data_IF_510554240000
#
_entry.id   IF_510554240000
#
_cell.length_a   1.000
_cell.length_b   1.000
_cell.length_c   1.000
_cell.angle_alpha   90.00
_cell.angle_beta   90.00
_cell.angle_gamma   90.00
#
_symmetry.space_group_name_H-M   'P 1'
#
loop_
_entity.id
_entity.type
_entity.pdbx_description
1 polymer ?
#
# COMPACT_ATOMS: atom_id res chain seq x y z
N UNK A 1 -20.58 -6.26 -4.62
CA UNK A 1 -20.86 -4.61 -5.09
C UNK A 1 -21.95 -4.69 -6.10
N UNK A 2 -21.55 -4.47 -7.11
CA UNK A 2 -22.46 -4.53 -8.37
C UNK A 2 -23.54 -5.92 -8.43
N UNK A 3 -23.53 -6.96 -7.82
CA UNK A 3 -24.61 -8.01 -7.95
C UNK A 3 -25.16 -7.31 -6.57
N UNK A 4 -24.92 -6.60 -5.54
CA UNK A 4 -25.81 -6.44 -4.67
C UNK A 4 -25.87 -7.25 -3.40
N UNK A 5 -24.55 -8.20 -3.81
CA UNK A 5 -24.16 -8.93 -2.58
C UNK A 5 -24.06 -8.87 -1.33
N UNK A 6 -23.17 -7.25 -1.35
CA UNK A 6 -22.82 -6.21 -0.59
C UNK A 6 -22.82 -5.28 -0.87
N UNK A 7 -23.01 -4.01 0.27
CA UNK A 7 -23.06 -2.56 0.14
C UNK A 7 -21.81 -1.34 0.06
N UNK A 8 -21.00 -2.44 1.03
CA UNK A 8 -19.86 -1.72 0.50
C UNK A 8 -18.24 -2.25 1.10
N UNK A 9 -17.31 -1.75 0.56
CA UNK A 9 -15.62 -2.36 0.68
C UNK A 9 -14.79 -1.08 0.89
N UNK A 10 -13.67 -1.33 1.08
CA UNK A 10 -12.27 -0.72 0.95
C UNK A 10 -11.70 -1.16 0.20
N UNK A 11 -11.22 -0.11 -1.34
CA UNK A 11 -10.64 -0.60 -2.43
C UNK A 11 -9.61 0.58 -2.42
N UNK A 12 -8.40 -0.03 -3.21
CA UNK A 12 -7.60 0.93 -3.67
C UNK A 12 -7.89 1.79 -5.14
N UNK A 13 -7.58 3.36 -5.02
CA UNK A 13 -7.38 4.01 -6.31
C UNK A 13 -7.30 3.72 -7.48
N UNK A 14 -6.03 3.04 -7.54
CA UNK A 14 -5.17 2.71 -8.50
C UNK A 14 -5.35 1.36 -9.07
N UNK A 15 -6.14 0.42 -8.17
CA UNK A 15 -6.71 -1.08 -8.56
C UNK A 15 -7.71 -0.84 -9.22
N UNK A 16 -8.83 0.08 -8.79
CA UNK A 16 -10.24 0.67 -8.71
C UNK A 16 -9.93 1.33 -10.95
N UNK A 17 -9.03 2.04 -11.03
CA UNK A 17 -8.61 2.82 -12.06
C UNK A 17 -8.26 1.75 -13.22
N UNK A 18 -6.87 1.25 -12.51
CA UNK A 18 -6.65 -0.12 -13.43
C UNK A 18 -6.75 -1.18 -14.20
N UNK A 19 -7.19 -1.97 -12.62
CA UNK A 19 -7.88 -3.42 -12.94
C UNK A 19 -9.18 -3.44 -13.02
N UNK A 20 -10.14 -2.48 -12.82
CA UNK A 20 -11.63 -2.86 -12.70
C UNK A 20 -12.05 -1.91 -13.93
N UNK A 21 -11.79 -0.44 -14.15
CA UNK A 21 -11.99 0.12 -14.62
C UNK A 21 -11.55 0.30 -16.49
N UNK A 22 -10.43 -0.38 -16.60
CA UNK A 22 -9.72 -0.41 -17.42
C UNK A 22 -9.39 0.93 -17.63
N UNK A 23 -8.17 2.00 -16.93
CA UNK A 23 -7.87 3.44 -17.86
C UNK A 23 -6.45 3.07 -17.96
N UNK A 24 -6.12 4.01 -18.58
CA UNK A 24 -4.42 3.87 -18.42
C UNK A 24 -4.02 4.64 -17.13
N UNK A 25 -2.84 4.04 -16.28
CA UNK A 25 -2.22 4.65 -15.32
C UNK A 25 -2.16 5.91 -15.37
N UNK A 26 -2.18 7.11 -14.21
CA UNK A 26 -2.09 8.37 -13.72
C UNK A 26 -1.10 8.41 -12.45
N UNK A 27 -0.56 8.85 -11.97
CA UNK A 27 0.21 9.24 -11.33
C UNK A 27 -0.23 10.45 -10.22
N UNK A 28 -1.14 11.24 -10.70
CA UNK A 28 -1.34 12.13 -9.91
C UNK A 28 -2.51 12.21 -9.02
N UNK A 29 -2.61 11.87 -7.34
CA UNK A 29 -3.47 11.01 -6.74
C UNK A 29 -4.78 11.95 -6.75
N UNK A 30 -4.97 13.07 -7.40
CA UNK A 30 -6.42 13.81 -7.11
C UNK A 30 -6.79 13.30 -8.34
N UNK A 31 -6.00 13.75 -9.50
CA UNK A 31 -6.62 12.72 -10.73
C UNK A 31 -7.14 11.62 -10.97
N UNK A 32 -6.61 10.28 -10.23
CA UNK A 32 -7.07 9.06 -10.21
C UNK A 32 -8.16 9.33 -9.07
N UNK A 33 -8.06 9.97 -8.12
CA UNK A 33 -9.41 10.05 -7.15
C UNK A 33 -10.56 10.56 -7.87
N UNK A 34 -10.32 11.64 -8.67
CA UNK A 34 -12.20 12.18 -9.70
C UNK A 34 -12.20 11.13 -10.69
N UNK A 35 -10.91 10.78 -10.96
CA UNK A 35 -11.58 9.47 -12.31
C UNK A 35 -12.32 8.72 -11.83
N UNK A 36 -12.01 7.68 -10.80
CA UNK A 36 -12.33 6.17 -10.21
C UNK A 36 -13.85 6.89 -9.51
N UNK A 37 -13.73 7.86 -8.91
CA UNK A 37 -15.41 8.71 -8.24
C UNK A 37 -16.15 8.95 -9.08
N UNK A 38 -15.87 9.37 -10.40
CA UNK A 38 -16.68 9.67 -11.63
C UNK A 38 -17.31 8.52 -12.13
N UNK A 39 -16.17 7.55 -12.57
CA UNK A 39 -16.67 6.52 -13.67
C UNK A 39 -17.38 5.73 -12.89
N UNK A 40 -17.33 5.29 -11.12
CA UNK A 40 -17.90 4.24 -10.26
C UNK A 40 -19.25 4.66 -10.32
N UNK A 41 -19.52 5.99 -10.08
CA UNK A 41 -20.78 6.87 -10.16
C UNK A 41 -21.73 6.23 -11.25
N UNK A 42 -21.51 6.67 -12.68
CA UNK A 42 -21.69 6.92 -13.33
C UNK A 42 -21.96 5.69 -14.65
N UNK A 43 -20.90 4.52 -14.32
CA UNK A 43 -21.05 2.99 -14.78
C UNK A 43 -21.86 2.34 -13.69
N UNK A 44 -21.50 2.29 -12.65
CA UNK A 44 -21.85 1.34 -11.75
C UNK A 44 -22.91 2.08 -10.46
N UNK A 45 -23.39 3.21 -10.23
CA UNK A 45 -23.89 3.67 -9.28
C UNK A 45 -23.50 3.43 -7.89
N UNK A 46 -21.99 3.52 -7.78
CA UNK A 46 -21.32 3.48 -6.74
C UNK A 46 -20.59 5.02 -6.06
N UNK A 47 -20.49 5.31 -4.69
CA UNK A 47 -20.19 6.41 -4.15
C UNK A 47 -19.01 6.14 -3.70
N UNK A 48 -17.58 6.77 -4.31
CA UNK A 48 -16.61 6.57 -3.93
C UNK A 48 -15.96 7.83 -2.80
N UNK A 49 -15.60 7.64 -1.49
CA UNK A 49 -15.65 8.02 -0.64
C UNK A 49 -14.24 9.05 -0.24
N UNK A 50 -13.96 9.99 0.73
CA UNK A 50 -12.62 10.56 0.82
C UNK A 50 -11.49 9.42 0.99
N UNK A 51 -10.35 9.42 0.99
CA UNK A 51 -9.30 8.82 1.38
C UNK A 51 -9.45 8.40 2.81
N UNK A 52 -9.07 7.39 2.98
CA UNK A 52 -9.00 6.96 4.70
C UNK A 52 -7.36 7.46 5.61
N UNK A 53 -6.62 8.11 4.44
CA UNK A 53 -5.04 8.74 4.83
C UNK A 53 -4.06 7.99 4.83
N UNK A 54 -4.39 6.76 3.82
CA UNK A 54 -2.78 5.98 3.69
C UNK A 54 -3.28 5.31 1.93
N UNK A 55 -2.30 5.15 1.85
CA UNK A 55 -2.03 4.23 0.48
C UNK A 55 -1.14 2.95 0.78
N UNK A 56 -1.57 1.56 -0.11
CA UNK A 56 -0.97 0.36 0.35
C UNK A 56 -0.30 0.22 -0.94
N UNK A 57 0.72 0.51 -1.61
CA UNK A 57 1.26 0.42 -2.41
C UNK A 57 2.53 -0.19 -2.41
N UNK A 58 3.53 -1.41 -3.42
CA UNK A 58 4.30 -1.53 -3.21
C UNK A 58 5.21 -0.88 -2.68
N UNK A 59 6.49 -1.05 -1.51
CA UNK A 59 7.53 -0.52 -1.03
C UNK A 59 8.91 -1.62 -1.27
N UNK A 60 9.76 -0.42 -1.68
CA UNK A 60 10.97 -1.21 -1.51
C UNK A 60 11.80 -0.76 0.05
N UNK A 61 12.25 -2.31 0.49
CA UNK A 61 12.42 -2.26 2.07
C UNK A 61 13.52 -2.43 2.48
N UNK A 62 14.36 -1.74 3.60
CA UNK A 62 15.73 -1.97 3.78
C UNK A 62 15.75 -2.39 5.35
N UNK A 63 16.84 -2.79 5.80
CA UNK A 63 17.13 -2.80 6.98
C UNK A 63 17.22 -1.32 7.89
N UNK A 64 16.33 -0.89 8.88
CA UNK A 64 16.30 0.19 9.47
C UNK A 64 17.89 0.36 9.84
N UNK A 65 18.68 -0.22 10.18
CA UNK A 65 20.21 0.08 10.44
C UNK A 65 20.94 0.67 9.51
N UNK A 66 20.83 0.01 8.03
CA UNK A 66 21.07 0.20 7.37
C UNK A 66 21.10 1.54 6.75
N UNK A 67 20.09 1.94 6.12
CA UNK A 67 18.87 3.12 6.26
C UNK A 67 19.39 4.50 7.50
N UNK A 68 20.10 4.07 8.40
CA UNK A 68 20.57 5.16 9.03
C UNK A 68 21.65 5.08 8.88
N UNK A 69 23.03 3.82 8.97
CA UNK A 69 23.96 4.26 8.56
C UNK A 69 24.70 4.56 7.54
N UNK A 70 23.66 4.85 6.13
CA UNK A 70 23.81 5.28 4.99
C UNK A 70 22.89 6.26 4.81
N UNK A 71 22.43 6.74 5.54
CA UNK A 71 21.34 8.26 5.59
C UNK A 71 20.56 7.57 4.59
N UNK A 72 19.86 6.97 4.61
CA UNK A 72 19.08 6.48 2.73
C UNK A 72 17.75 6.82 3.64
N UNK A 73 16.41 7.42 2.52
CA UNK A 73 15.19 7.98 2.67
C UNK A 73 14.69 7.60 1.65
N UNK A 74 15.60 7.41 0.37
CA UNK A 74 14.55 7.65 -0.83
C UNK A 74 15.30 6.38 -1.47
N UNK A 75 14.36 6.02 -2.95
CA UNK A 75 14.80 5.27 -3.88
C UNK A 75 15.99 5.64 -4.47
N UNK A 76 15.61 6.59 -4.59
CA UNK A 76 17.04 7.26 -5.71
C UNK A 76 18.27 7.54 -4.72
N UNK A 77 18.53 7.44 -3.49
CA UNK A 77 19.58 7.36 -3.18
C UNK A 77 19.86 6.56 -2.82
N UNK A 78 19.35 5.58 -2.17
CA UNK A 78 19.48 4.08 -2.28
C UNK A 78 20.64 3.31 -3.77
N UNK A 79 19.73 3.73 -4.94
CA UNK A 79 20.19 3.30 -5.93
C UNK A 79 21.75 3.45 -6.36
N UNK A 80 22.62 3.80 -5.53
CA UNK A 80 23.93 4.00 -5.66
C UNK A 80 24.45 2.69 -5.09
N UNK A 81 23.81 2.78 -3.90
CA UNK A 81 24.15 1.09 -3.54
C UNK A 81 23.90 -0.57 -4.26
N UNK A 82 22.66 -0.35 -4.55
CA UNK A 82 21.90 -1.84 -5.55
C UNK A 82 22.86 -2.52 -6.22
N UNK A 83 24.16 -1.71 -6.78
CA UNK A 83 24.63 -2.68 -7.24
C UNK A 83 25.89 -3.83 -6.53
N UNK A 84 25.45 -3.44 -5.00
CA UNK A 84 26.58 -4.76 -3.90
C UNK A 84 24.87 -5.58 -3.67
N UNK A 85 24.36 -4.99 -3.68
CA UNK A 85 23.13 -5.57 -2.91
C UNK A 85 22.18 -6.79 -3.68
N UNK A 86 22.21 -7.32 -2.63
CA UNK A 86 21.02 -8.61 -3.50
C UNK A 86 19.19 -8.56 -3.14
N UNK A 87 18.89 -8.56 -4.01
CA UNK A 87 17.43 -8.04 -3.50
C UNK A 87 16.37 -9.55 -3.78
N UNK A 88 15.73 -8.94 -2.56
CA UNK A 88 14.43 -10.51 -2.51
C UNK A 88 13.23 -10.01 -3.28
N UNK A 89 12.20 -10.76 -3.94
CA UNK A 89 11.03 -10.39 -4.46
C UNK A 89 9.60 -11.44 -4.14
N UNK A 90 8.45 -10.44 -4.03
CA UNK A 90 7.61 -11.91 -4.36
C UNK A 90 7.42 -11.81 -6.34
N UNK A 91 6.96 -13.45 -6.56
CA UNK A 91 6.66 -13.61 -7.81
C UNK A 91 5.61 -12.85 -9.08
N UNK A 92 5.13 -11.98 -8.11
CA UNK A 92 4.34 -11.10 -9.01
C UNK A 92 4.97 -9.85 -9.29
N UNK A 93 5.60 -9.26 -8.18
CA UNK A 93 6.80 -8.15 -8.65
C UNK A 93 7.60 -8.11 -9.24
N UNK A 94 7.99 -9.49 -9.70
CA UNK A 94 9.56 -9.60 -10.50
C UNK A 94 8.82 -9.95 -11.66
N UNK A 95 7.82 -10.35 -12.55
CA UNK A 95 7.26 -10.97 -13.53
C UNK A 95 6.50 -9.18 -14.58
N UNK A 96 5.51 -8.56 -13.52
CA UNK A 96 5.21 -7.33 -13.58
C UNK A 96 5.89 -6.44 -14.47
N UNK A 97 5.44 -5.47 -15.17
CA UNK A 97 6.11 -4.69 -16.40
C UNK A 97 5.89 -3.54 -15.07
N UNK A 98 5.33 -3.04 -14.60
CA UNK A 98 5.15 -2.28 -13.43
C UNK A 98 5.86 -2.21 -12.42
N UNK A 99 6.56 -3.98 -11.90
CA UNK A 99 7.10 -4.15 -10.96
C UNK A 99 8.54 -4.11 -11.18
N UNK A 100 9.51 -5.00 -10.49
CA UNK A 100 10.96 -4.87 -10.93
C UNK A 100 11.16 -4.25 -12.30
N UNK A 101 11.05 -4.84 -13.35
CA UNK A 101 11.54 -4.84 -14.63
C UNK A 101 11.52 -3.05 -14.67
N UNK A 102 10.26 -1.98 -14.33
CA UNK A 102 9.68 -0.76 -14.61
C UNK A 102 10.53 0.12 -13.79
N UNK A 103 10.62 -0.68 -12.49
CA UNK A 103 11.22 0.28 -11.55
C UNK A 103 13.03 0.21 -11.43
N UNK A 104 13.21 -0.96 -12.07
CA UNK A 104 14.85 -0.81 -12.25
C UNK A 104 15.63 0.31 -13.25
N UNK A 105 14.09 0.17 -14.64
CA UNK A 105 14.57 1.49 -15.37
C UNK A 105 14.52 2.43 -15.12
N UNK A 106 13.31 2.73 -14.26
CA UNK A 106 13.04 3.95 -13.53
C UNK A 106 13.82 4.68 -12.84
N UNK A 107 14.10 4.34 -11.93
CA UNK A 107 15.53 4.31 -10.75
C UNK A 107 17.06 4.18 -11.39
N UNK A 108 17.47 3.36 -12.31
CA UNK A 108 18.41 2.80 -12.36
C UNK A 108 18.96 1.54 -11.49
N UNK A 109 17.83 0.98 -10.67
CA UNK A 109 18.49 -0.18 -10.00
C UNK A 109 19.16 -0.75 -10.80
N UNK A 110 20.60 -1.85 -9.84
CA UNK A 110 21.38 -2.50 -10.56
C UNK A 110 21.43 -3.18 -9.06
N UNK A 111 21.56 -4.89 -9.48
CA UNK A 111 21.69 -5.72 -8.20
C UNK A 111 22.37 -6.81 -8.05
N UNK A 112 23.18 -7.12 -6.95
CA UNK A 112 24.10 -8.20 -7.12
C UNK A 112 23.40 -9.82 -7.51
N UNK A 113 23.64 -9.83 -8.75
CA UNK A 113 22.61 -11.52 -9.19
C UNK A 113 21.20 -10.93 -9.89
N UNK A 114 20.76 -12.07 -10.07
CA UNK A 114 19.21 -12.58 -9.94
C UNK A 114 18.74 -12.13 -8.74
N UNK A 115 17.11 -11.57 -8.97
CA UNK A 115 16.68 -11.68 -7.56
C UNK A 115 16.15 -12.55 -6.84
N UNK A 116 16.06 -12.66 -5.83
CA UNK A 116 15.72 -14.31 -5.01
C UNK A 116 14.26 -14.35 -4.93
N UNK A 117 13.19 -15.22 -5.60
CA UNK A 117 12.13 -15.18 -5.92
C UNK A 117 11.79 -15.71 -4.45
N UNK A 118 10.66 -15.53 -3.85
CA UNK A 118 9.83 -16.29 -2.59
C UNK A 118 8.55 -15.67 -2.45
N UNK A 119 7.78 -16.54 -1.12
CA UNK A 119 6.68 -15.89 -0.76
C UNK A 119 6.87 -14.74 0.03
N UNK A 120 6.11 -13.96 -0.05
CA UNK A 120 5.93 -12.54 0.66
C UNK A 120 6.70 -12.40 2.13
N UNK A 121 5.71 -13.91 2.86
CA UNK A 121 5.94 -13.96 4.40
C UNK A 121 7.59 -14.30 4.58
N UNK A 122 8.13 -14.93 3.82
CA UNK A 122 9.33 -14.95 3.82
C UNK A 122 10.78 -14.69 3.25
N UNK A 123 10.33 -13.05 2.77
CA UNK A 123 11.15 -11.92 2.50
C UNK A 123 11.81 -11.33 3.41
N UNK A 124 10.65 -11.03 4.30
CA UNK A 124 10.77 -10.47 5.71
C UNK A 124 12.04 -11.05 6.61
N UNK A 125 11.97 -12.25 6.82
CA UNK A 125 12.59 -13.34 7.62
C UNK A 125 14.04 -13.21 6.90
N UNK A 126 14.46 -13.11 5.45
CA UNK A 126 15.57 -13.27 4.41
C UNK A 126 15.92 -11.97 4.77
N UNK A 127 15.17 -11.00 4.94
CA UNK A 127 16.23 -9.48 5.05
C UNK A 127 16.29 -9.16 6.77
N UNK A 128 16.18 -9.95 7.41
CA UNK A 128 16.50 -9.77 8.63
C UNK A 128 17.78 -10.95 8.73
N UNK A 129 17.33 -12.39 8.56
CA UNK A 129 18.85 -12.61 8.18
C UNK A 129 20.10 -12.06 7.52
N UNK A 130 19.88 -11.63 6.79
CA UNK A 130 20.95 -10.83 6.13
C UNK A 130 21.34 -11.55 5.16
N UNK A 131 20.25 -12.32 4.33
CA UNK A 131 19.98 -12.98 3.46
C UNK A 131 20.28 -11.94 1.92
N UNK A 132 19.10 -11.48 2.20
CA UNK A 132 18.84 -10.03 0.87
C UNK A 132 19.43 -8.95 1.85
N UNK A 133 19.41 -7.85 0.85
CA UNK A 133 19.38 -6.18 1.43
C UNK A 133 18.38 -5.41 1.23
N UNK A 134 17.67 -5.47 0.39
CA UNK A 134 16.26 -5.09 -0.37
C UNK A 134 15.57 -5.66 -0.24
N UNK A 135 14.05 -5.82 0.09
CA UNK A 135 12.91 -6.63 -0.57
C UNK A 135 11.76 -5.62 -0.93
N UNK A 136 11.09 -6.14 -2.20
CA UNK A 136 9.94 -5.41 -2.49
C UNK A 136 8.85 -5.96 -1.74
N UNK A 137 7.88 -4.86 -1.19
CA UNK A 137 6.94 -5.80 0.25
C UNK A 137 5.51 -4.50 -0.36
N UNK A 138 4.59 -4.53 0.80
CA UNK A 138 3.89 -3.61 0.48
C UNK A 138 4.12 -2.59 1.74
N UNK A 139 3.28 -1.35 1.48
CA UNK A 139 3.71 -0.01 2.13
C UNK A 139 3.15 -0.11 3.51
N UNK A 140 1.75 -1.05 3.40
CA UNK A 140 1.36 -1.35 5.06
C UNK A 140 1.50 -2.79 5.58
N UNK A 141 2.52 -3.50 5.26
CA UNK A 141 2.80 -4.62 5.92
C UNK A 141 3.49 -4.73 7.36
N UNK A 142 2.95 -5.30 8.30
CA UNK A 142 3.11 -5.18 9.78
C UNK A 142 4.30 -5.56 9.96
N UNK A 143 5.21 -6.49 9.67
CA UNK A 143 6.94 -6.80 9.93
C UNK A 143 7.79 -5.29 9.09
N UNK A 144 7.13 -4.35 8.56
CA UNK A 144 8.32 -2.96 8.75
C UNK A 144 8.51 -2.36 10.20
N UNK A 145 7.07 -2.07 10.65
CA UNK A 145 7.69 -1.31 11.83
C UNK A 145 7.92 -2.42 12.93
N UNK A 146 7.52 -3.81 13.22
CA UNK A 146 7.77 -4.75 14.04
C UNK A 146 9.55 -5.13 14.14
N UNK A 147 9.67 -5.17 13.00
CA UNK A 147 11.37 -5.66 13.14
C UNK A 147 12.14 -4.24 12.72
N UNK A 148 11.69 -2.74 12.46
CA UNK A 148 12.07 -1.62 12.88
C UNK A 148 13.16 -1.61 11.13
N UNK A 149 12.23 -1.79 10.32
CA UNK A 149 12.34 -1.92 9.01
C UNK A 149 12.51 -0.22 8.14
N UNK A 150 12.93 -0.16 7.20
CA UNK A 150 12.32 1.03 6.52
C UNK A 150 12.27 1.12 5.34
N UNK A 151 11.10 1.45 4.82
CA UNK A 151 10.34 1.85 3.30
C UNK A 151 10.68 3.18 3.10
N UNK A 152 11.36 2.44 1.57
CA UNK A 152 12.21 3.82 0.66
C UNK A 152 11.06 4.38 -0.19
N UNK A 153 10.88 5.70 0.16
CA UNK A 153 10.18 6.98 -0.54
C UNK A 153 10.42 6.50 -1.92
N UNK A 154 9.53 6.41 -2.69
CA UNK A 154 9.41 6.96 -3.99
C UNK A 154 9.29 7.99 -4.53
N UNK A 155 10.38 8.76 -4.51
CA UNK A 155 10.21 10.18 -4.85
C UNK A 155 10.47 10.37 -5.85
N UNK A 156 10.58 9.25 -7.08
CA UNK A 156 9.82 9.77 -8.63
C UNK A 156 8.93 9.77 -8.95
N UNK A 157 7.83 9.22 -7.84
CA UNK A 157 6.25 8.98 -8.18
C UNK A 157 6.10 7.81 -9.14
N UNK A 158 7.24 6.72 -9.05
CA UNK A 158 7.06 5.46 -10.12
C UNK A 158 5.68 4.52 -10.00
N UNK A 159 5.23 4.49 -8.38
CA UNK A 159 4.25 3.33 -8.53
C UNK A 159 2.81 4.79 -8.78
N UNK A 160 1.83 4.17 -9.19
CA UNK A 160 0.61 4.64 -8.88
C UNK A 160 -0.10 5.00 -7.76
N UNK A 161 -1.10 6.03 -7.29
CA UNK A 161 -1.47 6.25 -6.00
C UNK A 161 -2.40 5.05 -5.92
N UNK A 162 -2.46 3.90 -4.82
CA UNK A 162 -3.33 3.35 -4.24
C UNK A 162 -3.63 3.84 -2.89
N UNK A 163 -4.64 4.63 -3.11
CA UNK A 163 -5.46 5.51 -1.69
C UNK A 163 -6.06 4.47 -1.63
N UNK A 164 -6.40 4.60 0.22
CA UNK A 164 -7.47 3.48 0.30
C UNK A 164 -8.77 4.46 0.32
N UNK A 165 -10.13 4.01 -0.24
CA UNK A 165 -11.19 4.68 0.15
C UNK A 165 -12.12 4.01 0.00
N UNK A 166 -13.35 4.19 0.76
CA UNK A 166 -14.92 3.30 0.81
C UNK A 166 -15.13 3.56 -0.89
N UNK A 167 -15.78 1.99 -0.97
CA UNK A 167 -16.37 2.54 -1.81
C UNK A 167 -18.18 1.86 -1.74
N UNK A 168 -19.23 2.61 -1.36
CA UNK A 168 -20.41 2.44 -1.07
C UNK A 168 -21.60 2.08 -2.43
N UNK A 169 -22.37 1.54 -2.40
CA UNK A 169 -23.89 1.59 -2.91
C UNK A 169 -24.64 3.05 -2.76
N UNK A 170 -24.80 3.32 -3.76
CA UNK A 170 -25.95 4.73 -3.61
C UNK A 170 -27.27 4.08 -3.53
N UNK A 171 -27.78 3.29 -3.34
CA UNK A 171 -29.12 2.65 -2.99
C UNK A 171 -28.63 2.72 -1.41
N UNK A 172 -27.85 1.89 -0.63
CA UNK A 172 -27.16 1.80 0.60
C UNK A 172 -27.07 2.90 1.01
N UNK A 173 -26.72 4.34 0.95
CA UNK A 173 -26.89 5.26 1.04
C UNK A 173 -27.63 6.43 1.63
N UNK A 174 -28.49 6.13 0.61
CA UNK A 174 -30.23 6.21 0.33
C UNK A 174 -30.92 5.38 1.83
N UNK A 175 -30.42 4.39 1.78
CA UNK A 175 -31.01 3.26 3.24
C UNK A 175 -30.80 3.67 4.41
N UNK A 176 -29.64 4.00 4.52
CA UNK A 176 -28.81 4.31 5.68
C UNK A 176 -27.90 5.70 5.47
N UNK A 177 -28.13 6.92 5.59
CA UNK A 177 -27.52 8.05 4.67
C UNK A 177 -26.28 8.08 6.51
N UNK A 178 -27.13 7.56 7.32
CA UNK A 178 -25.86 8.14 8.71
C UNK A 178 -24.54 6.90 8.23
N UNK A 179 -23.91 6.15 7.46
CA UNK A 179 -23.03 5.45 6.78
C UNK A 179 -21.96 6.71 6.36
N UNK A 180 -22.57 7.80 5.25
CA UNK A 180 -21.72 8.72 4.95
C UNK A 180 -20.52 9.56 5.91
N UNK A 181 -21.90 9.99 7.07
CA UNK A 181 -21.45 10.83 8.35
C UNK A 181 -20.19 9.44 9.03
N UNK A 182 -20.73 8.47 9.39
CA UNK A 182 -19.67 7.69 10.41
C UNK A 182 -18.10 7.49 8.82
N UNK A 183 -18.25 7.27 7.64
CA UNK A 183 -17.19 6.93 6.81
C UNK A 183 -16.64 8.65 6.66
N UNK A 184 -17.36 9.73 7.09
CA UNK A 184 -16.65 10.97 6.28
C UNK A 184 -15.59 11.23 7.90
N UNK A 185 -16.16 10.67 9.28
CA UNK A 185 -15.06 10.72 10.25
C UNK A 185 -13.44 10.18 10.10
N UNK A 186 -13.60 8.69 9.36
CA UNK A 186 -12.27 8.40 9.05
C UNK A 186 -11.26 9.27 7.88
N UNK A 187 -11.68 9.73 7.45
CA UNK A 187 -11.45 10.54 6.49
C UNK A 187 -10.11 11.24 6.60
N UNK A 188 -8.95 11.02 6.32
CA UNK A 188 -7.37 11.29 6.22
C UNK A 188 -6.87 10.77 7.96
N UNK A 189 -7.52 10.34 8.50
CA UNK A 189 -7.33 9.83 10.34
C UNK A 189 -6.42 8.59 10.11
N UNK A 190 -6.09 7.55 9.13
CA UNK A 190 -5.05 6.75 9.29
C UNK A 190 -3.65 7.11 8.62
N UNK A 191 -2.86 6.87 8.80
CA UNK A 191 -1.51 7.22 8.38
C UNK A 191 -1.14 5.87 8.11
N UNK A 192 -0.21 5.47 7.15
CA UNK A 192 0.42 4.57 6.63
C UNK A 192 1.02 3.55 8.03
N UNK A 193 1.53 4.64 9.00
CA UNK A 193 2.10 3.45 9.83
C UNK A 193 1.10 3.18 10.75
N UNK A 194 0.07 3.82 11.09
CA UNK A 194 -0.89 3.19 12.39
C UNK A 194 -1.41 2.37 12.07
N UNK A 195 -1.56 2.14 10.26
CA UNK A 195 -2.02 1.03 9.28
C UNK A 195 -1.12 -0.05 9.41
N UNK A 196 -0.01 0.00 9.21
CA UNK A 196 1.25 -1.04 10.09
C UNK A 196 1.03 -1.57 11.04
N UNK A 197 0.88 -0.79 12.48
CA UNK A 197 0.63 -0.83 13.36
C UNK A 197 -0.54 -2.35 13.62
N UNK A 198 -1.80 -1.43 12.78
CA UNK A 198 -2.94 -2.23 13.26
C UNK A 198 -2.95 -3.86 12.58
N UNK A 199 -1.84 -3.84 11.20
CA UNK A 199 -1.41 -5.10 10.54
C UNK A 199 -0.62 -5.70 11.42
N UNK A 200 0.07 -5.24 11.87
CA UNK A 200 1.07 -6.22 12.90
C UNK A 200 0.16 -6.95 14.16
N UNK A 201 -0.56 -6.20 14.52
CA UNK A 201 -1.33 -6.27 16.16
C UNK A 201 -2.23 -7.71 15.63
N UNK A 202 -2.23 -7.61 14.21
CA UNK A 202 -3.50 -8.80 14.09
C UNK A 202 -2.81 -9.97 13.48
N UNK A 203 -1.77 -10.14 12.20
CA UNK A 203 -1.19 -10.69 11.56
C UNK A 203 -0.12 -10.90 12.22
N UNK A 204 1.02 -10.34 13.43
CA UNK A 204 2.11 -10.39 13.99
C UNK A 204 1.69 -11.23 15.23
N UNK A 205 0.90 -10.42 16.38
CA UNK A 205 0.33 -10.45 17.48
C UNK A 205 -1.08 -11.32 17.70
N UNK A 206 -1.54 -12.08 16.75
CA UNK A 206 -2.55 -12.69 16.56
C UNK A 206 -3.84 -12.13 16.93
N UNK A 207 -3.60 -10.72 17.54
CA UNK A 207 -4.86 -10.04 17.88
C UNK A 207 -6.35 -10.07 18.06
N UNK A 208 -7.34 -10.27 18.20
CA UNK A 208 -8.56 -9.96 17.30
C UNK A 208 -8.86 -8.72 16.92
N UNK A 209 -9.14 -8.57 15.28
CA UNK A 209 -8.99 -7.25 14.75
C UNK A 209 -9.96 -6.56 15.42
N UNK A 210 -11.19 -6.58 16.17
CA UNK A 210 -12.10 -5.75 16.52
C UNK A 210 -11.08 -5.02 17.74
N UNK A 211 -10.37 -5.66 18.49
CA UNK A 211 -9.54 -5.16 19.45
C UNK A 211 -8.74 -4.09 19.29
N UNK A 212 -7.94 -4.69 18.40
CA UNK A 212 -6.95 -3.48 17.59
C UNK A 212 -7.42 -2.45 16.97
N UNK A 213 -8.71 -2.62 16.34
CA UNK A 213 -9.44 -1.07 16.05
C UNK A 213 -10.41 -0.08 16.99
N UNK A 214 -10.80 -0.81 18.20
CA UNK A 214 -11.14 -0.37 19.06
C UNK A 214 -10.32 0.62 19.93
N UNK A 215 -9.09 -0.29 20.48
CA UNK A 215 -7.59 0.52 20.62
C UNK A 215 -7.30 1.27 19.69
N UNK A 216 -7.18 1.86 18.49
CA UNK A 216 -6.63 2.54 17.76
C UNK A 216 -7.90 4.08 17.90
N UNK A 217 -9.44 3.57 17.66
CA UNK A 217 -10.29 4.11 17.76
C UNK A 217 -10.50 5.33 19.27
N UNK A 218 -9.88 4.45 19.96
CA UNK A 218 -9.63 5.25 21.13
C UNK A 218 -8.74 6.78 21.38
N UNK A 219 -7.75 5.87 21.08
CA UNK A 219 -6.19 6.83 20.97
C UNK A 219 -6.34 7.53 19.99
N UNK A 220 -7.57 7.49 19.07
CA UNK A 220 -7.55 8.82 18.08
C UNK A 220 -9.16 9.86 18.20
N UNK A 221 -9.78 9.38 19.40
CA UNK A 221 -10.97 10.04 20.05
C UNK A 221 -12.10 9.47 19.00
N UNK A 222 -12.37 9.15 18.52
CA UNK A 222 -13.20 8.48 17.28
C UNK A 222 -14.16 7.97 17.60
#
# INVERSE_FOLDING_TARGET
MVAGRIDGYVEYTGTALTAILKQPVDRDPMRVWVMVRNLYRSKYHIVVGPSLGFENTFAMVIRGDDARRLHLTTLSEAARYTPQWRLGVGYEFEQRPDGLPGLSVAYGLKFDGPPRTMDLGLLYRALDAHQVDMIAANSTDGPIEALGLTALADDKHYFPPYQAVPLIRAEALQRWPQIANALAVLAGEISAKEMRAMNEGVDGDHRDPAEVVREFRREKGL
#
